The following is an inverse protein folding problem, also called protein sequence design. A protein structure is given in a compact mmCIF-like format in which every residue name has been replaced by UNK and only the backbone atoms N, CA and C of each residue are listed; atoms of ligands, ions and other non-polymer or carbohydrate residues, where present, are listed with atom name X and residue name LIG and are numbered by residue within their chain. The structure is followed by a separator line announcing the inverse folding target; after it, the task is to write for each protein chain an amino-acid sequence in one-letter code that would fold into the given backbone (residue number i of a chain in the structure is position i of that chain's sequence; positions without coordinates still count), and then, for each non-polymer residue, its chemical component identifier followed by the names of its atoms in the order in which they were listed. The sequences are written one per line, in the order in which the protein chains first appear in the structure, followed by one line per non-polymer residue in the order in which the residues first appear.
data_IF_887230794981
#
_entry.id   IF_887230794981
#
_cell.length_a   1.000
_cell.length_b   1.000
_cell.length_c   1.000
_cell.angle_alpha   90.00
_cell.angle_beta   90.00
_cell.angle_gamma   90.00
#
_symmetry.space_group_name_H-M   'P 1'
#
loop_
_entity.id
_entity.type
_entity.pdbx_description
1 polymer ?
#
# COMPACT_ATOMS: atom_id res chain seq x y z
N UNK A 1 -12.26 11.55 -7.21
CA UNK A 1 -11.66 10.55 -6.90
C UNK A 1 -10.05 11.02 -7.22
N UNK A 2 -9.58 10.82 -5.73
CA UNK A 2 -8.01 11.29 -5.64
C UNK A 2 -6.85 9.76 -5.94
N UNK A 3 -5.68 10.14 -5.94
CA UNK A 3 -4.96 8.59 -5.93
C UNK A 3 -3.35 8.81 -5.41
N UNK A 4 -2.86 7.94 -4.54
CA UNK A 4 -1.63 7.97 -4.50
C UNK A 4 -0.91 7.28 -5.58
N UNK A 5 0.38 7.56 -5.47
CA UNK A 5 1.16 6.80 -6.87
C UNK A 5 2.85 6.89 -6.32
N UNK A 6 3.50 5.74 -5.99
CA UNK A 6 4.75 5.35 -5.42
C UNK A 6 6.06 5.20 -6.76
N UNK A 7 6.51 5.60 -7.41
CA UNK A 7 8.08 5.15 -8.69
C UNK A 7 9.17 4.82 -7.68
N UNK A 8 9.35 4.04 -7.00
CA UNK A 8 10.53 3.95 -6.93
C UNK A 8 11.78 2.35 -7.46
N UNK A 9 13.11 2.15 -7.05
CA UNK A 9 13.55 1.23 -8.08
C UNK A 9 12.86 -0.55 -7.58
N UNK A 10 12.80 -1.17 -8.42
CA UNK A 10 12.71 -2.66 -7.89
C UNK A 10 13.42 -3.37 -7.19
N UNK A 11 13.27 -4.00 -5.77
CA UNK A 11 14.12 -4.71 -5.34
C UNK A 11 13.41 -5.68 -4.43
N UNK A 12 14.30 -6.67 -3.86
CA UNK A 12 13.67 -7.96 -3.39
C UNK A 12 13.60 -7.70 -1.94
N UNK A 13 12.64 -7.47 -0.84
CA UNK A 13 12.52 -7.34 -0.21
C UNK A 13 13.67 -8.35 0.90
N UNK A 14 14.58 -7.64 1.91
CA UNK A 14 16.02 -7.95 2.84
C UNK A 14 15.15 -8.97 4.08
N UNK A 15 14.10 -8.41 4.42
CA UNK A 15 13.73 -8.81 5.81
C UNK A 15 12.08 -9.02 5.29
N UNK A 16 11.08 -9.16 6.70
CA UNK A 16 9.91 -9.39 6.69
C UNK A 16 9.56 -7.37 7.36
N UNK A 17 8.58 -6.73 6.67
CA UNK A 17 8.12 -5.63 7.60
C UNK A 17 6.17 -5.60 6.84
N UNK A 18 6.39 -5.01 7.21
CA UNK A 18 4.90 -4.04 7.47
C UNK A 18 5.00 -2.52 7.15
N UNK A 19 4.10 -2.22 5.96
CA UNK A 19 3.55 -1.08 6.34
C UNK A 19 2.26 -0.41 6.14
N UNK A 20 1.93 1.04 6.93
CA UNK A 20 1.09 1.41 6.94
C UNK A 20 0.47 2.82 6.41
N UNK A 21 -1.01 2.80 5.40
CA UNK A 21 -0.96 4.11 5.47
C UNK A 21 -2.38 4.96 5.89
N UNK A 22 -2.03 5.72 6.91
CA UNK A 22 -3.06 6.41 7.10
C UNK A 22 -3.65 7.13 6.76
N UNK A 23 -4.87 7.65 6.02
CA UNK A 23 -5.99 8.93 5.88
C UNK A 23 -6.15 9.53 6.70
N UNK A 24 -6.76 10.62 6.03
CA UNK A 24 -7.47 11.63 7.08
C UNK A 24 -9.00 10.77 7.23
N UNK A 25 -9.45 11.51 8.70
CA UNK A 25 -10.69 10.57 8.67
C UNK A 25 -12.17 11.12 7.67
N UNK A 26 -12.93 10.10 7.41
CA UNK A 26 -13.75 10.25 6.17
C UNK A 26 -13.17 9.94 4.85
N UNK A 27 -12.16 10.09 4.90
CA UNK A 27 -11.76 9.26 3.78
C UNK A 27 -11.73 7.68 3.57
N UNK A 28 -12.08 7.33 2.01
CA UNK A 28 -12.41 5.88 2.24
C UNK A 28 -11.23 4.92 0.68
N UNK A 29 -10.56 4.04 1.18
CA UNK A 29 -9.89 3.41 0.38
C UNK A 29 -11.02 2.45 -1.05
N UNK A 30 -10.62 2.61 -2.37
CA UNK A 30 -11.18 2.16 -3.01
C UNK A 30 -10.54 0.44 -3.96
N UNK A 31 -9.33 0.54 -3.86
CA UNK A 31 -8.65 -0.08 -4.80
C UNK A 31 -7.19 0.21 -4.83
N UNK A 32 -6.94 -0.72 -4.34
CA UNK A 32 -4.88 -0.70 -4.62
C UNK A 32 -4.09 -1.85 -5.20
N UNK A 33 -2.94 -1.48 -5.86
CA UNK A 33 -1.92 -2.31 -6.32
C UNK A 33 -0.22 -1.99 -5.72
N UNK A 34 -0.80 -2.98 -4.79
CA UNK A 34 0.41 -2.98 -3.72
C UNK A 34 1.62 -4.54 -3.78
N UNK A 35 2.86 -4.40 -3.48
CA UNK A 35 3.59 -5.58 -3.45
C UNK A 35 2.78 -6.36 -2.13
N UNK A 36 3.03 -7.87 -2.09
CA UNK A 36 2.56 -8.60 -0.40
C UNK A 36 1.45 -8.27 -0.42
N UNK A 37 0.78 -8.95 0.72
CA UNK A 37 -0.27 -8.95 1.48
C UNK A 37 -1.17 -8.06 1.83
N UNK A 38 -2.14 -7.14 1.29
CA UNK A 38 -2.68 -5.78 1.25
C UNK A 38 -3.96 -6.68 2.56
N UNK A 39 -4.42 -5.28 3.19
CA UNK A 39 -5.81 -5.46 4.05
C UNK A 39 -6.40 -3.97 4.46
N UNK A 40 -7.53 -3.45 4.15
CA UNK A 40 -8.10 -2.51 4.77
C UNK A 40 -9.02 -2.88 5.72
N UNK A 41 -8.52 -2.86 7.76
CA UNK A 41 -9.17 -3.25 7.99
C UNK A 41 -10.24 -1.85 8.50
N UNK A 42 -9.72 -0.78 8.43
CA UNK A 42 -11.14 0.46 8.13
C UNK A 42 -10.91 1.28 7.26
N UNK A 43 -12.06 1.81 7.07
CA UNK A 43 -12.47 2.51 5.78
C UNK A 43 -10.96 3.63 4.94
N UNK A 44 -10.14 4.40 5.62
CA UNK A 44 -9.01 5.02 5.88
C UNK A 44 -7.53 4.46 6.22
N UNK A 45 -7.70 2.90 6.18
CA UNK A 45 -6.86 2.46 7.06
C UNK A 45 -5.73 1.35 5.82
N UNK A 46 -4.91 1.41 5.33
CA UNK A 46 -4.31 0.32 4.06
C UNK A 46 -3.14 -0.25 4.94
N UNK A 47 -3.41 -1.59 5.81
CA UNK A 47 -2.19 -2.03 6.03
C UNK A 47 -1.32 -3.10 4.97
N UNK A 48 -0.40 -3.38 5.12
CA UNK A 48 0.41 -4.23 3.85
C UNK A 48 1.25 -4.88 4.97
N UNK A 49 1.83 -6.54 4.60
CA UNK A 49 2.77 -7.75 5.27
C UNK A 49 3.37 -7.95 3.91
N UNK A 50 4.61 -7.52 4.01
CA UNK A 50 5.73 -8.01 3.24
C UNK A 50 6.38 -8.98 3.48
N UNK A 51 6.47 -9.83 3.02
CA UNK A 51 7.59 -11.01 3.31
C UNK A 51 8.51 -10.65 2.76
N UNK A 52 10.25 -11.24 3.30
CA UNK A 52 11.43 -11.43 3.02
C UNK A 52 11.18 -12.02 1.83
N UNK A 53 11.75 -11.68 0.67
CA UNK A 53 11.95 -12.38 -1.07
C UNK A 53 10.72 -12.01 -1.60
N UNK A 54 10.06 -11.18 -1.43
CA UNK A 54 8.72 -10.33 -2.38
C UNK A 54 9.62 -9.39 -2.76
N UNK A 55 8.96 -9.73 -4.09
CA UNK A 55 9.22 -8.13 -5.67
C UNK A 55 8.72 -7.29 -5.00
N UNK A 56 8.71 -6.08 -4.95
CA UNK A 56 8.57 -4.98 -4.58
C UNK A 56 8.96 -3.13 -5.28
N UNK A 57 8.83 -2.35 -5.39
CA UNK A 57 9.05 -1.01 -6.53
C UNK A 57 8.14 -1.84 -7.72
N UNK A 58 9.21 -0.63 -8.59
CA UNK A 58 8.67 -0.56 -9.66
C UNK A 58 7.38 0.67 -9.67
N UNK A 59 6.45 0.06 -9.38
CA UNK A 59 5.14 1.28 -9.52
C UNK A 59 3.73 0.43 -8.08
N UNK A 60 3.61 1.59 -7.31
CA UNK A 60 2.40 0.76 -6.40
C UNK A 60 1.40 2.19 -6.39
N UNK A 61 0.35 2.33 -5.98
CA UNK A 61 -0.78 3.02 -5.85
C UNK A 61 -1.81 2.30 -5.17
N UNK A 62 -2.59 3.14 -4.44
CA UNK A 62 -4.20 3.11 -4.15
C UNK A 62 -4.77 4.64 -4.31
N UNK A 63 -6.09 3.78 -4.50
CA UNK A 63 -7.27 5.29 -5.18
C UNK A 63 -8.18 5.26 -3.58
N UNK A 64 -8.36 6.39 -2.96
CA UNK A 64 -9.47 6.99 -2.05
C UNK A 64 -10.27 8.18 -2.87
N UNK A 65 -11.33 8.22 -1.86
CA UNK A 65 -12.36 9.20 -2.00
C UNK A 65 -11.83 10.56 -0.37
N UNK A 66 -12.54 11.27 -0.48
CA UNK A 66 -12.29 12.36 0.86
C UNK A 66 -13.62 12.85 0.73
#
# INVERSE_FOLDING_TARGET
MNKYEDKYAEEVAEYDYDAVWILPEGARLLRWQIAGSAEAPEPNVLRIRVKRGTKVGGYESFEFEL
#
